data_IF_160364774707
#
_entry.id   IF_160364774707
#
_cell.length_a   1.000
_cell.length_b   1.000
_cell.length_c   1.000
_cell.angle_alpha   90.00
_cell.angle_beta   90.00
_cell.angle_gamma   90.00
#
_symmetry.space_group_name_H-M   'P 1'
#
loop_
_entity.id
_entity.type
_entity.pdbx_description
1 polymer ?
#
# COMPACT_ATOMS: atom_id res chain seq x y z
N UNK A 1 -21.28 4.16 22.20
CA UNK A 1 -19.84 4.81 21.95
C UNK A 1 -18.98 5.36 23.49
N UNK A 2 -20.04 5.46 23.90
CA UNK A 2 -19.77 5.18 25.77
C UNK A 2 -20.94 4.39 26.03
N UNK A 3 -20.22 3.55 27.17
CA UNK A 3 -21.92 2.13 28.06
C UNK A 3 -22.13 3.50 29.13
N UNK A 4 -23.27 2.40 29.78
CA UNK A 4 -23.84 2.77 30.90
C UNK A 4 -22.53 3.57 32.25
N UNK A 5 -21.92 3.00 32.12
CA UNK A 5 -20.91 3.26 33.29
C UNK A 5 -19.67 4.80 32.88
N UNK A 6 -19.89 4.64 31.18
CA UNK A 6 -19.00 5.88 30.62
C UNK A 6 -18.09 5.65 30.05
N UNK A 7 -17.95 4.34 29.76
CA UNK A 7 -16.67 3.55 29.20
C UNK A 7 -16.86 3.73 27.65
N UNK A 8 -15.68 3.77 26.95
CA UNK A 8 -16.04 3.74 25.88
C UNK A 8 -15.96 2.78 24.74
N UNK A 9 -16.98 2.39 24.19
CA UNK A 9 -17.43 1.38 23.19
C UNK A 9 -16.66 1.55 22.06
N UNK A 10 -15.65 1.04 21.76
CA UNK A 10 -14.80 1.11 20.49
C UNK A 10 -15.21 0.51 19.50
N UNK A 11 -16.44 -0.32 19.71
CA UNK A 11 -16.99 -1.64 18.31
C UNK A 11 -18.48 -1.03 18.11
N UNK A 12 -18.88 0.13 19.26
CA UNK A 12 -20.22 1.32 18.39
C UNK A 12 -20.56 1.92 17.35
N UNK A 13 -20.53 1.30 16.36
CA UNK A 13 -20.61 2.41 14.67
C UNK A 13 -21.73 2.87 14.45
N UNK A 14 -22.65 3.09 15.51
CA UNK A 14 -24.18 3.62 15.32
C UNK A 14 -24.15 5.25 14.87
N UNK A 15 -22.76 5.57 15.29
CA UNK A 15 -23.27 6.90 14.45
C UNK A 15 -22.24 7.19 13.78
N UNK A 16 -21.09 6.37 13.71
CA UNK A 16 -20.54 6.28 12.34
C UNK A 16 -18.76 5.43 12.64
N UNK A 17 -18.88 4.98 11.51
CA UNK A 17 -17.48 4.28 11.47
C UNK A 17 -16.17 4.70 11.29
N UNK A 18 -16.27 6.12 11.44
CA UNK A 18 -14.99 6.93 11.35
C UNK A 18 -15.03 7.37 12.84
N UNK A 19 -14.90 6.90 13.68
CA UNK A 19 -15.01 7.24 15.08
C UNK A 19 -12.90 7.58 15.14
N UNK A 20 -12.71 8.80 15.95
CA UNK A 20 -11.81 9.84 16.23
C UNK A 20 -11.14 9.83 17.44
N UNK A 21 -9.72 10.10 18.04
CA UNK A 21 -9.57 10.39 18.68
C UNK A 21 -8.24 11.28 18.86
N UNK A 22 -8.16 12.37 19.68
CA UNK A 22 -7.28 13.38 19.12
C UNK A 22 -6.49 13.46 20.81
N UNK A 23 -5.19 13.64 21.15
CA UNK A 23 -4.58 13.45 22.04
C UNK A 23 -2.93 14.40 21.77
N UNK A 24 -1.95 14.70 23.13
CA UNK A 24 -1.11 15.11 22.82
C UNK A 24 0.20 14.26 22.47
N UNK A 25 0.94 14.09 21.40
CA UNK A 25 2.22 13.69 21.29
C UNK A 25 2.69 12.98 22.70
N UNK A 26 2.67 13.92 23.54
CA UNK A 26 3.11 13.81 24.81
C UNK A 26 2.30 12.52 25.31
N UNK A 27 1.53 12.26 25.64
CA UNK A 27 0.68 10.94 25.61
C UNK A 27 1.51 9.46 25.14
N UNK A 28 2.02 9.10 23.84
CA UNK A 28 3.04 8.36 23.70
C UNK A 28 4.33 8.53 24.35
N UNK A 29 4.79 7.25 25.45
CA UNK A 29 6.01 7.45 26.09
C UNK A 29 7.11 7.41 25.14
N UNK A 30 7.14 6.74 24.21
CA UNK A 30 8.02 6.09 23.22
C UNK A 30 7.84 6.94 21.77
N UNK A 31 8.70 8.28 22.03
CA UNK A 31 8.71 9.29 21.10
C UNK A 31 9.79 10.32 21.20
N UNK A 32 10.71 10.88 19.92
CA UNK A 32 11.66 11.83 20.24
C UNK A 32 10.83 13.26 20.62
N UNK A 33 11.63 13.79 21.06
CA UNK A 33 11.06 14.26 21.77
C UNK A 33 10.51 16.45 21.06
N UNK A 34 11.65 16.21 19.98
CA UNK A 34 11.26 17.55 18.89
C UNK A 34 10.25 16.94 17.47
N UNK A 35 10.15 15.97 17.62
CA UNK A 35 9.84 15.20 16.76
C UNK A 35 10.08 14.87 15.01
N UNK A 36 11.19 15.18 14.94
CA UNK A 36 12.04 14.99 13.61
C UNK A 36 12.85 13.59 14.20
N UNK A 37 13.45 13.13 12.95
CA UNK A 37 14.84 12.27 12.47
C UNK A 37 15.50 12.55 11.29
N UNK A 38 16.31 11.46 11.21
CA UNK A 38 17.11 11.77 10.07
C UNK A 38 16.64 11.70 8.96
N UNK A 39 17.69 11.42 8.21
CA UNK A 39 17.23 10.64 6.44
C UNK A 39 16.34 9.27 6.46
N UNK A 40 15.15 9.38 5.96
CA UNK A 40 14.68 7.72 5.64
C UNK A 40 15.19 7.23 5.12
N UNK A 41 16.31 5.96 5.46
CA UNK A 41 16.51 4.89 4.91
C UNK A 41 15.22 4.28 4.17
N UNK A 42 14.41 3.90 4.19
CA UNK A 42 12.82 3.53 4.23
C UNK A 42 11.80 4.36 3.75
N UNK A 43 11.39 4.07 2.71
CA UNK A 43 9.92 4.55 2.33
C UNK A 43 8.99 3.68 1.96
N UNK A 44 8.07 3.83 2.96
CA UNK A 44 6.75 2.53 2.92
C UNK A 44 5.37 3.08 2.22
N UNK A 45 5.17 3.03 1.12
CA UNK A 45 3.90 3.29 0.80
C UNK A 45 2.57 1.99 1.09
N UNK A 46 2.11 2.56 1.84
CA UNK A 46 0.85 1.17 3.02
C UNK A 46 -0.59 1.03 1.37
N UNK A 47 -0.71 0.38 0.91
CA UNK A 47 -2.14 -0.08 -0.03
C UNK A 47 -3.17 -0.60 1.05
N UNK A 48 -4.46 -0.81 1.04
CA UNK A 48 -5.47 -1.54 1.18
C UNK A 48 -6.23 -2.22 -0.18
N UNK A 49 -5.43 -3.19 -0.60
CA UNK A 49 -6.09 -3.71 -1.86
C UNK A 49 -7.20 -4.72 -1.42
N UNK A 50 -8.47 -4.53 -1.57
CA UNK A 50 -9.47 -5.17 -1.34
C UNK A 50 -9.76 -6.01 -2.46
N UNK A 51 -8.92 -6.16 -3.94
CA UNK A 51 -9.24 -7.26 -5.32
C UNK A 51 -8.23 -8.39 -4.54
N UNK A 52 -7.13 -8.36 -3.59
CA UNK A 52 -6.31 -9.44 -3.41
C UNK A 52 -5.04 -9.60 -4.01
N UNK A 53 -5.04 -9.11 -5.10
CA UNK A 53 -3.95 -8.97 -6.38
C UNK A 53 -2.22 -8.66 -5.81
N UNK A 54 -2.23 -7.60 -5.08
CA UNK A 54 -0.81 -6.85 -4.41
C UNK A 54 0.08 -7.98 -3.94
N UNK A 55 0.84 -7.96 -3.71
CA UNK A 55 2.18 -8.67 -3.16
C UNK A 55 1.68 -8.16 -1.76
N UNK A 56 1.94 -9.21 -0.24
CA UNK A 56 2.03 -8.36 0.75
C UNK A 56 3.39 -7.62 1.06
N UNK A 57 4.91 -7.55 0.26
CA UNK A 57 5.12 -6.85 0.51
C UNK A 57 6.36 -6.70 -0.38
N UNK A 58 6.20 -5.52 -1.62
CA UNK A 58 7.39 -5.09 -2.84
C UNK A 58 8.57 -4.48 -2.45
N UNK A 59 9.51 -4.94 -3.11
CA UNK A 59 10.35 -3.45 -3.18
C UNK A 59 10.27 -3.10 -4.78
N UNK A 60 10.61 -1.71 -4.67
CA UNK A 60 10.07 -0.66 -6.00
C UNK A 60 11.21 -0.03 -6.01
N UNK A 61 11.47 -0.39 -7.54
CA UNK A 61 12.53 0.78 -7.93
C UNK A 61 12.58 2.15 -8.14
N UNK A 62 13.28 3.37 -8.08
CA UNK A 62 12.21 4.72 -7.97
C UNK A 62 11.59 4.75 -9.24
N UNK A 63 11.66 4.46 -10.12
CA UNK A 63 10.57 4.84 -11.09
C UNK A 63 9.03 3.96 -10.51
N UNK A 64 9.37 3.23 -10.32
CA UNK A 64 8.13 2.39 -9.91
C UNK A 64 7.49 3.28 -8.46
N UNK A 65 8.46 3.68 -7.72
CA UNK A 65 7.53 4.45 -6.35
C UNK A 65 7.73 5.39 -6.71
N UNK A 66 8.12 6.37 -8.14
CA UNK A 66 6.83 7.72 -8.49
C UNK A 66 5.91 7.38 -8.81
N UNK A 67 5.83 6.56 -9.74
CA UNK A 67 4.47 5.75 -9.89
C UNK A 67 3.35 5.82 -9.27
N UNK A 68 3.74 4.94 -8.23
CA UNK A 68 2.86 4.07 -7.33
C UNK A 68 2.59 5.16 -5.99
N UNK A 69 3.91 6.16 -6.11
CA UNK A 69 3.09 7.31 -5.27
C UNK A 69 1.99 8.49 -5.90
N UNK A 70 1.98 9.01 -7.15
CA UNK A 70 1.50 9.39 -7.80
C UNK A 70 0.08 8.80 -7.73
N UNK A 71 -0.07 7.50 -8.24
CA UNK A 71 -1.31 6.34 -8.25
C UNK A 71 -2.31 6.49 -7.01
N UNK A 72 -1.57 6.48 -5.69
CA UNK A 72 -1.83 6.42 -4.32
C UNK A 72 -3.02 5.62 -4.20
N UNK A 73 -3.14 4.56 -4.70
CA UNK A 73 -4.02 3.48 -4.72
C UNK A 73 -4.18 2.91 -3.17
N UNK A 74 -4.71 3.06 -2.90
CA UNK A 74 -6.36 2.34 -2.14
C UNK A 74 -7.56 1.29 -2.63
N UNK A 75 -8.24 0.43 -1.45
CA UNK A 75 -9.36 0.15 -1.83
C UNK A 75 -10.54 0.53 -0.72
N UNK A 76 -11.75 1.16 -1.32
CA UNK A 76 -13.03 1.14 -0.78
C UNK A 76 -13.47 -0.35 -0.24
N UNK A 77 -13.53 -0.64 1.08
CA UNK A 77 -14.08 -1.77 1.56
C UNK A 77 -15.45 -1.88 1.43
N UNK A 78 -16.17 -2.99 1.28
CA UNK A 78 -17.55 -2.60 1.11
C UNK A 78 -18.07 -2.49 2.32
N UNK A 79 -19.15 -1.93 2.60
CA UNK A 79 -19.62 -1.88 4.54
C UNK A 79 -18.34 -0.76 4.84
N UNK A 80 -18.02 -0.38 4.64
CA UNK A 80 -16.97 0.90 5.35
C UNK A 80 -17.95 2.16 4.94
N UNK A 81 -18.26 2.68 3.59
CA UNK A 81 -18.73 3.56 3.19
C UNK A 81 -20.55 3.09 2.59
N UNK A 82 -21.00 4.50 2.87
CA UNK A 82 -22.48 4.36 2.75
C UNK A 82 -22.78 4.21 1.01
N UNK A 83 -23.22 2.80 0.80
CA UNK A 83 -23.61 2.20 -0.74
C UNK A 83 -22.40 1.88 -1.26
N UNK A 84 -21.23 1.64 -1.06
CA UNK A 84 -19.99 0.36 -1.37
C UNK A 84 -20.71 -1.26 -1.16
N UNK A 85 -21.12 -1.79 -1.88
CA UNK A 85 -21.60 -3.30 -1.80
C UNK A 85 -20.53 -3.90 -2.67
N UNK A 86 -19.31 -3.49 -3.05
CA UNK A 86 -18.34 -4.07 -3.82
C UNK A 86 -17.00 -3.12 -3.70
N UNK A 87 -15.76 -4.01 -4.03
CA UNK A 87 -14.51 -3.03 -3.43
C UNK A 87 -14.01 -2.56 -4.52
N UNK A 88 -14.09 -1.11 -4.28
CA UNK A 88 -13.64 0.09 -5.11
C UNK A 88 -12.65 0.31 -5.08
N UNK A 89 -11.82 1.14 -6.94
CA UNK A 89 -10.35 0.96 -6.49
C UNK A 89 -10.50 2.46 -6.61
N UNK A 90 -9.98 2.92 -5.52
CA UNK A 90 -9.62 4.87 -5.02
C UNK A 90 -8.08 4.89 -5.46
N UNK A 91 -7.85 6.03 -6.45
CA UNK A 91 -6.78 6.82 -6.71
C UNK A 91 -6.71 8.42 -6.02
N UNK A 92 -6.11 8.21 -4.92
CA UNK A 92 -6.16 9.21 -4.04
C UNK A 92 -4.50 9.79 -4.21
N UNK A 93 -3.98 11.00 -5.83
CA UNK A 93 -2.54 11.32 -5.92
C UNK A 93 -1.20 11.33 -4.78
N UNK A 94 -0.02 11.16 -4.48
CA UNK A 94 0.48 11.22 -3.30
C UNK A 94 0.20 10.59 -2.07
N UNK A 95 -1.13 9.78 -2.02
CA UNK A 95 -1.46 9.14 -1.09
C UNK A 95 -2.18 10.50 -0.29
N UNK A 96 -2.58 11.24 -0.67
CA UNK A 96 -3.15 12.93 -0.09
C UNK A 96 -3.78 13.97 -1.20
N UNK A 97 -4.38 13.21 -2.24
CA UNK A 97 -4.76 14.44 -3.50
C UNK A 97 -5.52 15.72 -2.99
N UNK A 98 -6.37 15.66 -1.82
CA UNK A 98 -7.15 16.93 -1.47
C UNK A 98 -6.29 17.92 -1.05
N UNK A 99 -4.87 17.57 -0.56
CA UNK A 99 -3.80 18.43 -0.19
C UNK A 99 -3.16 18.83 -0.79
N UNK A 100 -3.04 18.17 -2.28
CA UNK A 100 -2.29 18.79 -3.09
C UNK A 100 -2.12 19.70 -3.91
N UNK A 101 -1.52 21.25 -3.73
CA UNK A 101 -1.81 22.42 -4.52
C UNK A 101 -1.30 22.16 -5.59
N UNK A 102 0.06 21.02 -5.70
CA UNK A 102 0.40 21.07 -7.04
C UNK A 102 0.45 19.60 -8.46
N UNK A 103 0.92 19.47 -9.78
CA UNK A 103 1.05 18.39 -9.89
C UNK A 103 1.62 17.66 -9.48
N UNK A 104 1.21 16.14 -8.99
CA UNK A 104 2.12 15.26 -8.52
C UNK A 104 3.10 14.96 -8.72
N UNK A 105 3.37 15.16 -10.11
CA UNK A 105 4.96 15.25 -10.84
C UNK A 105 5.73 15.40 -10.35
N UNK A 106 5.53 16.94 -9.46
CA UNK A 106 6.83 17.83 -8.22
C UNK A 106 6.60 17.42 -7.44
N UNK A 107 5.55 16.43 -6.54
CA UNK A 107 5.98 15.93 -5.60
C UNK A 107 6.88 14.36 -5.78
N UNK A 108 6.63 13.82 -6.55
CA UNK A 108 7.54 12.70 -6.94
C UNK A 108 8.46 12.55 -7.53
N UNK A 109 8.73 13.68 -8.20
CA UNK A 109 10.22 14.05 -8.62
C UNK A 109 11.34 14.42 -7.02
N UNK A 110 10.50 15.16 -6.49
CA UNK A 110 11.01 15.92 -5.17
C UNK A 110 11.65 14.78 -4.49
N UNK A 111 10.31 13.44 -4.23
CA UNK A 111 10.41 12.10 -3.78
C UNK A 111 11.58 10.88 -3.93
N UNK A 112 11.65 11.48 -5.37
CA UNK A 112 12.91 10.45 -6.20
C UNK A 112 14.32 11.05 -6.13
N UNK A 113 14.41 12.53 -5.82
CA UNK A 113 15.79 13.16 -5.45
C UNK A 113 16.29 12.81 -4.31
N UNK A 114 15.25 12.66 -3.37
CA UNK A 114 15.66 12.75 -1.86
C UNK A 114 15.89 11.38 -1.51
N UNK A 115 15.07 10.50 -2.52
CA UNK A 115 15.62 8.88 -2.09
C UNK A 115 17.20 8.66 -2.75
N UNK A 116 17.06 9.23 -4.11
CA UNK A 116 18.46 9.29 -4.47
C UNK A 116 19.73 9.72 -3.93
N UNK A 117 19.76 10.69 -3.09
CA UNK A 117 20.30 11.43 -2.17
C UNK A 117 20.60 10.77 -1.15
N UNK A 118 19.95 9.81 -0.58
CA UNK A 118 20.47 9.32 0.38
C UNK A 118 20.06 7.85 0.74
N UNK A 119 20.53 7.11 -0.65
CA UNK A 119 20.30 5.82 -0.92
C UNK A 119 18.84 4.83 -0.22
N UNK A 120 17.88 5.97 0.10
CA UNK A 120 16.60 5.33 0.67
C UNK A 120 16.04 4.38 -0.90
N UNK A 121 15.35 2.94 0.03
CA UNK A 121 14.51 2.13 -0.07
C UNK A 121 13.17 1.76 -0.44
N UNK A 122 12.24 1.92 -1.46
CA UNK A 122 11.18 2.32 -1.71
C UNK A 122 10.22 0.59 -1.18
N UNK A 123 9.41 0.52 -0.24
CA UNK A 123 8.00 -0.45 -0.25
C UNK A 123 7.24 0.00 -0.45
N UNK A 124 6.13 -1.45 -1.38
CA UNK A 124 4.93 -1.53 -0.97
C UNK A 124 4.58 -2.42 -0.27
N UNK A 125 3.08 -2.09 0.86
CA UNK A 125 2.92 -3.08 1.64
C UNK A 125 1.39 -3.27 1.53
N UNK A 126 1.09 -4.11 1.12
CA UNK A 126 -0.78 -4.66 1.30
C UNK A 126 -1.11 -4.99 2.73
N UNK A 127 -1.51 -4.17 2.96
CA UNK A 127 -2.75 -4.21 4.04
C UNK A 127 -4.27 -4.55 4.42
N UNK A 128 -4.53 -4.42 3.16
CA UNK A 128 -5.64 -5.22 2.63
C UNK A 128 -5.95 -6.47 2.26
N UNK A 129 -6.39 -7.22 1.67
CA UNK A 129 -6.79 -9.05 1.14
C UNK A 129 -5.72 -9.81 0.67
N UNK A 130 -5.76 -10.63 1.03
CA UNK A 130 -4.79 -11.76 0.49
C UNK A 130 -5.74 -12.70 0.15
N UNK A 131 -5.65 -13.81 -0.98
CA UNK A 131 -6.34 -15.51 -0.70
C UNK A 131 -7.17 -15.25 -1.79
N UNK A 132 -7.71 -14.38 -2.69
CA UNK A 132 -9.05 -13.66 -3.31
C UNK A 132 -9.27 -12.10 -3.00
N UNK A 133 -10.73 -11.65 -3.69
CA UNK A 133 -10.98 -10.16 -3.24
C UNK A 133 -11.87 -10.04 -2.68
N UNK A 134 -12.35 -9.59 -1.76
CA UNK A 134 -13.49 -9.30 -0.64
C UNK A 134 -14.33 -10.13 -0.81
N UNK A 135 -14.77 -10.65 0.48
CA UNK A 135 -15.60 -11.83 0.42
C UNK A 135 -15.23 -13.12 0.05
N UNK A 136 -14.18 -12.96 -0.51
CA UNK A 136 -13.08 -14.63 -0.66
C UNK A 136 -12.17 -14.67 0.06
N UNK A 137 -11.01 -13.48 -0.18
CA UNK A 137 -10.21 -13.75 0.46
C UNK A 137 -10.12 -13.49 2.10
N UNK A 138 -9.10 -13.10 2.85
CA UNK A 138 -9.05 -12.36 4.38
C UNK A 138 -7.72 -11.34 4.18
N UNK A 139 -8.40 -10.35 4.90
CA UNK A 139 -7.70 -9.74 5.54
C UNK A 139 -6.16 -9.69 6.09
N UNK A 140 -5.33 -9.29 5.20
CA UNK A 140 -4.19 -9.23 5.78
C UNK A 140 -3.47 -9.61 7.24
N UNK A 141 -3.19 -10.48 8.50
CA UNK A 141 -3.03 -10.43 9.45
C UNK A 141 -2.06 -9.56 10.40
N UNK A 142 -2.67 -8.44 10.51
CA UNK A 142 -1.31 -7.66 11.30
C UNK A 142 -0.04 -7.83 11.66
N UNK A 143 0.11 -9.37 12.59
CA UNK A 143 1.43 -9.88 12.71
C UNK A 143 1.96 -9.73 11.65
N UNK A 144 1.66 -10.11 10.30
CA UNK A 144 2.35 -10.55 9.22
C UNK A 144 2.83 -9.25 8.32
N UNK A 145 1.93 -8.22 8.42
CA UNK A 145 2.20 -7.04 7.88
C UNK A 145 3.43 -6.24 8.87
N UNK A 146 3.32 -6.36 10.13
CA UNK A 146 4.64 -5.92 11.18
C UNK A 146 5.68 -6.95 11.13
N UNK A 147 5.50 -8.07 10.86
CA UNK A 147 6.68 -9.13 10.61
C UNK A 147 7.58 -8.33 9.50
N UNK A 148 6.88 -7.74 8.06
CA UNK A 148 7.29 -7.70 6.83
C UNK A 148 7.72 -5.81 7.19
N UNK A 149 7.60 -5.34 8.06
CA UNK A 149 7.52 -4.15 8.06
C UNK A 149 8.84 -3.76 8.60
N UNK A 150 8.79 -4.66 9.66
CA UNK A 150 10.43 -5.31 10.75
C UNK A 150 11.55 -5.49 10.36
N UNK A 151 11.31 -6.44 9.09
CA UNK A 151 12.50 -7.57 8.26
C UNK A 151 12.91 -6.10 6.92
N UNK A 152 11.79 -5.51 6.68
CA UNK A 152 12.58 -4.10 6.40
C UNK A 152 13.30 -2.96 6.12
N UNK A 153 13.09 -2.83 7.82
CA UNK A 153 13.22 -1.65 8.12
C UNK A 153 15.09 -2.34 9.28
N UNK A 154 15.08 -3.73 9.36
CA UNK A 154 15.92 -4.37 9.80
C UNK A 154 17.21 -4.81 8.61
N UNK A 155 16.90 -4.50 7.56
CA UNK A 155 18.06 -4.79 6.23
C UNK A 155 17.24 -6.41 6.06
N UNK A 156 17.02 -7.18 6.91
CA UNK A 156 16.19 -8.63 6.95
C UNK A 156 16.27 -9.17 5.32
N UNK A 157 15.83 -7.94 4.58
CA UNK A 157 15.17 -8.91 3.15
C UNK A 157 16.15 -7.81 1.86
N UNK A 158 17.27 -7.14 2.28
CA UNK A 158 18.15 -6.92 1.68
C UNK A 158 19.08 -8.10 0.52
N UNK A 159 19.22 -8.86 0.77
CA UNK A 159 19.84 -10.23 0.15
C UNK A 159 19.16 -11.16 0.11
N UNK A 160 17.92 -11.24 -0.22
CA UNK A 160 16.89 -12.50 -0.23
C UNK A 160 16.31 -12.56 -1.76
N UNK A 161 15.98 -13.95 -2.43
CA UNK A 161 16.31 -14.10 -3.18
C UNK A 161 14.42 -13.47 -3.48
N UNK A 162 14.12 -12.84 -4.86
CA UNK A 162 13.09 -12.02 -5.54
C UNK A 162 12.38 -12.96 -6.41
N UNK A 163 11.35 -12.68 -6.75
CA UNK A 163 10.92 -12.88 -8.16
C UNK A 163 10.05 -11.59 -8.43
N UNK A 164 10.10 -11.25 -9.94
CA UNK A 164 9.44 -10.40 -10.33
C UNK A 164 7.73 -10.29 -11.02
N UNK A 165 7.23 -9.75 -10.27
CA UNK A 165 6.28 -9.34 -10.87
C UNK A 165 5.38 -9.12 -11.93
N UNK A 166 4.72 -9.93 -12.80
CA UNK A 166 4.50 -10.31 -14.18
C UNK A 166 3.78 -8.78 -14.74
N UNK A 167 3.04 -8.67 -13.98
CA UNK A 167 2.04 -7.24 -14.28
C UNK A 167 2.50 -5.98 -13.65
N UNK A 168 3.14 -5.82 -12.38
CA UNK A 168 3.69 -5.06 -12.11
C UNK A 168 4.94 -4.48 -12.32
N UNK A 169 6.03 -5.66 -12.63
CA UNK A 169 7.33 -5.29 -11.95
C UNK A 169 7.91 -5.25 -11.49
N UNK A 170 7.14 -5.37 -9.83
CA UNK A 170 7.44 -5.26 -8.50
C UNK A 170 8.45 -6.66 -8.19
N UNK A 171 9.48 -6.39 -7.14
CA UNK A 171 10.51 -7.10 -6.87
C UNK A 171 9.83 -7.55 -5.61
N UNK A 172 9.36 -9.16 -5.27
CA UNK A 172 8.55 -9.75 -4.35
C UNK A 172 9.51 -10.76 -3.91
N UNK A 173 10.16 -10.30 -2.60
CA UNK A 173 10.91 -11.30 -1.71
C UNK A 173 9.92 -12.83 -1.79
N UNK A 174 10.79 -13.94 -1.83
CA UNK A 174 10.65 -15.09 -1.85
C UNK A 174 10.23 -15.74 -0.86
N UNK A 175 10.94 -14.87 0.55
CA UNK A 175 11.20 -15.54 1.59
C UNK A 175 11.00 -13.88 2.87
N UNK A 176 10.67 -14.09 3.71
CA UNK A 176 10.48 -13.17 4.79
C UNK A 176 9.80 -13.60 6.06
N UNK A 177 11.11 -13.26 7.27
CA UNK A 177 11.24 -13.95 8.50
C UNK A 177 9.38 -13.60 9.11
N UNK A 178 8.91 -14.58 10.22
CA UNK A 178 7.86 -15.14 10.52
C UNK A 178 6.28 -14.43 9.83
N UNK A 179 6.60 -14.52 8.48
CA UNK A 179 5.74 -14.83 6.94
C UNK A 179 5.55 -15.95 6.55
N UNK A 180 4.55 -16.72 6.59
CA UNK A 180 4.82 -17.93 5.62
C UNK A 180 4.87 -17.74 3.91
N UNK A 181 5.76 -18.44 3.76
CA UNK A 181 5.94 -17.90 2.02
C UNK A 181 5.13 -17.81 0.67
N UNK A 182 4.02 -19.27 1.34
CA UNK A 182 3.10 -19.26 0.31
C UNK A 182 2.18 -17.66 0.19
N UNK A 183 2.07 -16.81 1.46
CA UNK A 183 1.81 -16.18 1.21
C UNK A 183 2.00 -14.69 0.66
N UNK A 184 3.57 -14.99 0.50
CA UNK A 184 4.11 -13.92 -0.12
C UNK A 184 3.77 -13.52 -1.63
N UNK A 185 3.39 -14.39 -2.46
CA UNK A 185 2.95 -14.90 -3.65
C UNK A 185 1.93 -14.86 -3.81
N UNK A 186 1.07 -13.64 -4.24
CA UNK A 186 -0.51 -13.44 -4.32
C UNK A 186 -1.04 -14.75 -5.06
N UNK A 187 -0.64 -15.03 -6.22
CA UNK A 187 -1.00 -16.13 -6.91
C UNK A 187 -1.57 -17.71 -6.42
N UNK A 188 -0.73 -17.76 -5.49
CA UNK A 188 -0.38 -19.16 -4.76
C UNK A 188 -1.78 -18.92 -3.82
N UNK A 189 -2.01 -17.88 -3.29
CA UNK A 189 -2.94 -17.91 -2.30
C UNK A 189 -4.63 -18.07 -2.92
N UNK A 190 -4.86 -18.01 -3.82
CA UNK A 190 -6.08 -18.10 -4.94
C UNK A 190 -6.42 -19.67 -5.10
N UNK A 191 -7.56 -19.98 -4.94
CA UNK A 191 -7.70 -21.28 -5.42
C UNK A 191 -7.94 -21.42 -6.79
N UNK A 192 -8.09 -20.52 -7.58
CA UNK A 192 -8.79 -20.17 -9.30
C UNK A 192 -7.49 -19.24 -9.74
N UNK A 193 -6.29 -20.22 -10.38
CA UNK A 193 -5.39 -18.93 -10.68
C UNK A 193 -5.86 -18.15 -12.14
N UNK A 194 -6.76 -18.65 -12.40
CA UNK A 194 -7.36 -17.69 -13.97
C UNK A 194 -8.16 -16.70 -12.97
N UNK A 195 -8.87 -17.36 -12.00
CA UNK A 195 -9.82 -15.83 -11.71
C UNK A 195 -8.70 -14.77 -10.52
N UNK A 196 -7.52 -15.07 -10.54
CA UNK A 196 -6.41 -14.42 -10.19
C UNK A 196 -6.19 -13.37 -11.11
N UNK A 197 -5.75 -14.16 -11.94
CA UNK A 197 -4.77 -13.58 -13.09
C UNK A 197 -6.32 -12.32 -14.37
N UNK A 198 -7.53 -12.87 -14.09
CA UNK A 198 -8.24 -12.26 -14.70
C UNK A 198 -8.45 -10.52 -13.36
N UNK A 199 -8.19 -10.62 -12.47
CA UNK A 199 -8.38 -9.65 -11.73
C UNK A 199 -7.48 -8.66 -11.82
N UNK A 200 -6.28 -9.56 -11.45
CA UNK A 200 -4.89 -8.95 -11.77
C UNK A 200 -5.04 -7.62 -13.16
N UNK A 201 -5.57 -8.29 -14.08
CA UNK A 201 -5.53 -7.53 -15.27
C UNK A 201 -6.62 -6.52 -15.25
N UNK A 202 -7.51 -6.79 -14.79
CA UNK A 202 -8.27 -5.29 -14.18
C UNK A 202 -7.93 -4.63 -12.97
N UNK A 203 -7.12 -4.69 -12.40
CA UNK A 203 -6.49 -4.21 -11.44
C UNK A 203 -5.42 -3.40 -12.06
N UNK A 204 -4.47 -3.54 -13.12
CA UNK A 204 -3.73 -2.64 -13.87
C UNK A 204 -4.32 -2.45 -15.05
N UNK A 205 -5.41 -2.51 -15.61
CA UNK A 205 -6.05 -1.73 -16.53
C UNK A 205 -6.37 -0.45 -15.53
N UNK A 206 -6.96 -0.40 -14.55
CA UNK A 206 -7.18 0.53 -13.32
C UNK A 206 -6.81 1.65 -13.37
N UNK A 207 -5.03 1.04 -12.98
CA UNK A 207 -4.02 1.69 -13.01
C UNK A 207 -3.61 2.36 -13.79
N UNK A 208 -3.56 2.10 -14.98
CA UNK A 208 -3.42 2.61 -16.43
C UNK A 208 -4.43 3.54 -16.40
N UNK A 209 -5.12 3.37 -16.77
CA UNK A 209 -6.26 4.27 -17.24
C UNK A 209 -6.11 5.73 -15.85
N UNK A 210 -6.12 5.32 -14.80
CA UNK A 210 -5.99 6.12 -13.30
C UNK A 210 -4.66 7.35 -14.21
N UNK A 211 -3.24 6.96 -14.43
CA UNK A 211 -2.61 7.39 -14.79
C UNK A 211 -2.44 8.03 -16.24
N UNK A 212 -3.58 7.75 -16.59
CA UNK A 212 -3.46 8.86 -18.08
C UNK A 212 -3.44 10.83 -18.13
N UNK A 213 -4.33 10.79 -16.70
CA UNK A 213 -4.21 12.30 -16.63
C UNK A 213 -2.44 13.11 -16.12
N UNK A 214 -2.12 12.57 -15.80
CA UNK A 214 -0.88 12.57 -14.68
C UNK A 214 0.44 12.45 -15.78
N UNK A 215 0.11 11.81 -17.15
CA UNK A 215 1.57 10.84 -17.56
C UNK A 215 2.19 12.22 -18.54
N UNK A 216 1.81 13.22 -19.06
CA UNK A 216 2.26 14.57 -19.30
C UNK A 216 3.25 15.32 -18.90
N UNK A 217 3.07 15.36 -17.58
CA UNK A 217 3.72 15.54 -16.21
C UNK A 217 4.89 14.68 -15.60
N UNK A 218 5.56 13.90 -15.83
CA UNK A 218 6.32 13.16 -15.35
C UNK A 218 7.48 12.70 -16.82
N UNK A 219 8.56 11.78 -16.23
CA UNK A 219 9.19 11.21 -17.00
C UNK A 219 8.63 9.87 -17.63
N UNK A 220 9.77 9.79 -18.76
CA UNK A 220 9.54 8.77 -19.67
C UNK A 220 9.83 7.38 -19.09
N UNK A 221 10.94 7.19 -17.59
CA UNK A 221 11.08 6.09 -16.86
C UNK A 221 9.96 5.67 -15.92
N UNK A 222 9.08 6.96 -15.11
CA UNK A 222 7.92 6.82 -14.45
C UNK A 222 6.88 6.05 -15.53
N UNK A 223 6.37 6.53 -16.78
CA UNK A 223 5.67 6.28 -17.45
C UNK A 223 5.71 4.97 -17.94
N UNK A 224 7.10 4.02 -18.07
CA UNK A 224 7.41 3.00 -18.38
C UNK A 224 6.98 2.22 -17.20
N UNK A 225 7.24 2.65 -15.58
CA UNK A 225 6.89 1.73 -14.93
C UNK A 225 5.36 1.72 -14.79
N UNK A 226 4.80 2.03 -15.63
CA UNK A 226 3.11 1.13 -16.11
C UNK A 226 2.48 0.03 -15.84
N UNK A 227 1.83 -1.01 -15.00
CA UNK A 227 1.55 -2.05 -15.47
C UNK A 227 1.35 -2.52 -16.61
N UNK A 228 1.41 -3.89 -16.31
CA UNK A 228 1.44 -4.72 -18.26
C UNK A 228 0.17 -5.41 -17.68
N UNK A 229 -0.75 -5.66 -18.83
CA UNK A 229 -2.01 -6.24 -18.84
C UNK A 229 -2.25 -7.82 -19.61
N UNK A 230 -2.03 -8.66 -19.52
CA UNK A 230 -1.57 -10.35 -20.10
C UNK A 230 -2.49 -10.27 -21.31
#
# INVERSE_FOLDING_TARGET
MVDGDGIPDFFDTSKTQNTRGSYPIEAIANRTLDSKGGHPQNVIFLTCDAFGVLPPISRLTAPQAAYHFISGYTAKVAGTEIGVTEPEATFSACFGEPFMPMHPGVYADLLSSKMAEHGSTAWLINTGWSGGSYGVGSRMKIKYTRAMLNAALDGDLDDVEYVVDERFGFEVPKSCPGVPEEVLIPRRTWEDGNAYDATADKLATMFNKNFERYAAGVSDEVNSASPSVA
#
